data_IF_078973888277
#
_entry.id   IF_078973888277
#
_cell.length_a   1.000
_cell.length_b   1.000
_cell.length_c   1.000
_cell.angle_alpha   90.00
_cell.angle_beta   90.00
_cell.angle_gamma   90.00
#
_symmetry.space_group_name_H-M   'P 1'
#
loop_
_entity.id
_entity.type
_entity.pdbx_description
1 polymer ?
#
# COMPACT_ATOMS: atom_id res chain seq x y z
N UNK A 1 -8.53 -17.59 19.42
CA UNK A 1 -7.20 -17.43 17.79
C UNK A 1 -6.68 -18.01 17.77
N UNK A 2 -6.73 -18.18 15.94
CA UNK A 2 -6.02 -18.75 15.05
C UNK A 2 -4.33 -18.23 15.03
N UNK A 3 -3.54 -19.12 16.27
CA UNK A 3 -2.10 -18.38 16.48
C UNK A 3 -1.52 -18.20 14.99
N UNK A 4 -0.95 -19.35 14.21
CA UNK A 4 -0.39 -18.97 12.93
C UNK A 4 -0.90 -18.00 12.27
N UNK A 5 -2.32 -17.55 12.30
CA UNK A 5 -2.74 -16.80 11.50
C UNK A 5 -2.46 -15.08 11.69
N UNK A 6 -2.95 -14.76 13.04
CA UNK A 6 -2.40 -13.65 13.60
C UNK A 6 -0.76 -13.73 13.75
N UNK A 7 0.13 -14.45 14.10
CA UNK A 7 1.16 -14.52 13.29
C UNK A 7 1.65 -13.85 12.11
N UNK A 8 1.03 -14.59 11.18
CA UNK A 8 1.25 -13.89 9.41
C UNK A 8 0.77 -12.93 9.47
N UNK A 9 -0.24 -11.86 10.11
CA UNK A 9 -0.97 -10.77 9.69
C UNK A 9 0.07 -9.84 10.60
N UNK A 10 0.95 -10.12 11.53
CA UNK A 10 1.34 -9.08 12.45
C UNK A 10 2.83 -9.21 11.12
N UNK A 11 3.48 -10.69 10.79
CA UNK A 11 4.38 -10.42 9.73
C UNK A 11 4.26 -9.39 8.94
N UNK A 12 3.36 -9.76 8.11
CA UNK A 12 2.90 -8.44 7.22
C UNK A 12 2.71 -7.49 7.61
N UNK A 13 2.33 -6.82 8.55
CA UNK A 13 1.87 -5.52 9.52
C UNK A 13 3.86 -4.68 9.93
N UNK A 14 4.40 -6.22 10.03
CA UNK A 14 5.48 -5.35 10.39
C UNK A 14 7.10 -5.38 9.38
N UNK A 15 6.59 -6.12 8.45
CA UNK A 15 7.26 -5.36 7.11
C UNK A 15 6.62 -3.64 6.44
N UNK A 16 5.38 -3.80 6.62
CA UNK A 16 5.14 -2.22 6.14
C UNK A 16 5.30 -1.16 7.17
N UNK A 17 5.12 -1.60 8.49
CA UNK A 17 5.34 -0.63 9.38
C UNK A 17 6.87 -0.16 9.26
N UNK A 18 8.30 -1.10 8.98
CA UNK A 18 9.44 -0.75 8.67
C UNK A 18 9.41 0.11 7.42
N UNK A 19 8.97 0.02 6.49
CA UNK A 19 8.36 0.31 4.97
C UNK A 19 8.51 2.11 5.29
N UNK A 20 7.52 2.18 6.28
CA UNK A 20 6.77 3.31 6.51
C UNK A 20 7.10 4.03 7.54
N UNK A 21 8.60 3.80 8.50
CA UNK A 21 8.94 4.23 9.32
C UNK A 21 9.73 5.17 9.33
N UNK A 22 9.59 6.05 7.94
CA UNK A 22 9.87 7.62 7.72
C UNK A 22 8.84 8.66 7.86
N UNK A 23 7.78 8.05 7.34
CA UNK A 23 6.35 8.19 7.05
C UNK A 23 5.84 9.03 9.04
N UNK A 24 5.45 8.08 9.37
CA UNK A 24 5.43 7.82 11.08
C UNK A 24 5.13 6.76 11.70
N UNK A 25 4.93 6.66 12.97
CA UNK A 25 4.48 4.99 13.57
C UNK A 25 3.05 4.84 13.22
N UNK A 26 2.91 3.39 12.90
CA UNK A 26 1.23 3.43 12.44
C UNK A 26 1.15 2.30 13.64
N UNK A 27 1.99 2.12 14.73
CA UNK A 27 2.04 1.29 15.95
C UNK A 27 1.89 -0.21 15.33
N UNK A 28 1.21 -1.37 16.40
CA UNK A 28 1.24 -2.33 16.56
C UNK A 28 -0.10 -2.75 16.02
N UNK A 29 -0.36 -3.94 15.22
CA UNK A 29 -0.95 -4.69 14.02
C UNK A 29 -2.31 -5.10 14.91
N UNK A 30 -3.35 -4.83 15.32
CA UNK A 30 -4.77 -4.78 15.58
C UNK A 30 -5.43 -5.52 14.83
N UNK A 31 -6.02 -6.49 14.90
CA UNK A 31 -7.69 -7.20 14.19
C UNK A 31 -8.75 -5.97 13.77
N UNK A 32 -8.69 -4.93 14.69
CA UNK A 32 -9.63 -3.98 14.95
C UNK A 32 -9.19 -2.40 13.71
N UNK A 33 -8.16 -2.52 13.52
CA UNK A 33 -7.34 -2.04 11.75
C UNK A 33 -8.29 -2.49 10.27
N UNK A 34 -9.02 -3.49 10.46
CA UNK A 34 -9.55 -4.35 9.36
C UNK A 34 -10.97 -4.77 9.49
N UNK A 35 -11.75 -4.99 8.65
CA UNK A 35 -13.36 -5.84 8.88
C UNK A 35 -12.75 -6.81 8.35
N UNK A 36 -13.23 -8.31 9.02
CA UNK A 36 -13.36 -9.72 8.86
C UNK A 36 -14.02 -9.84 8.08
N UNK A 37 -15.36 -9.03 7.77
CA UNK A 37 -16.33 -9.84 6.96
C UNK A 37 -16.18 -9.52 5.82
N UNK A 38 -16.95 -10.54 4.98
CA UNK A 38 -17.32 -10.48 3.56
C UNK A 38 -17.98 -9.90 3.05
N UNK A 39 -17.69 -8.22 2.78
CA UNK A 39 -18.25 -7.08 1.74
C UNK A 39 -17.81 -6.87 0.69
N UNK A 40 -18.57 -7.03 0.20
CA UNK A 40 -18.22 -6.11 -1.06
C UNK A 40 -17.17 -4.84 -1.69
N UNK A 41 -16.51 -4.56 -1.14
CA UNK A 41 -16.18 -2.95 -0.93
C UNK A 41 -14.62 -3.50 -0.27
N UNK A 42 -13.36 -2.50 -1.04
CA UNK A 42 -12.55 -2.62 -0.20
C UNK A 42 -12.43 -2.02 1.11
N UNK A 43 -13.01 -0.52 1.35
CA UNK A 43 -13.19 0.26 2.33
C UNK A 43 -14.17 0.34 2.86
N UNK A 44 -15.06 -0.43 3.90
CA UNK A 44 -16.27 -0.33 4.82
C UNK A 44 -15.91 0.47 6.53
N UNK A 45 -16.60 1.64 6.31
CA UNK A 45 -16.61 2.11 8.12
C UNK A 45 -15.20 2.53 8.45
N UNK A 46 -14.27 3.03 7.09
CA UNK A 46 -12.76 3.92 7.51
C UNK A 46 -11.95 2.47 7.88
N UNK A 47 -12.13 1.53 7.53
CA UNK A 47 -11.14 0.41 7.34
C UNK A 47 -11.47 -0.35 6.30
N UNK A 48 -9.84 -0.76 5.37
CA UNK A 48 -10.15 -1.91 4.54
C UNK A 48 -10.78 -3.44 5.15
N UNK A 49 -11.58 -4.00 4.13
CA UNK A 49 -11.75 -5.33 3.98
C UNK A 49 -11.28 -6.56 3.94
N UNK A 50 -10.42 -7.05 5.06
CA UNK A 50 -9.99 -8.10 4.49
C UNK A 50 -10.14 -9.43 5.36
N UNK A 51 -10.74 -10.35 4.98
CA UNK A 51 -11.45 -11.58 6.08
C UNK A 51 -10.48 -12.56 5.87
N UNK A 52 -10.59 -12.73 6.78
CA UNK A 52 -9.32 -14.07 7.42
C UNK A 52 -9.43 -15.24 6.58
N UNK A 53 -10.44 -15.33 5.70
CA UNK A 53 -9.94 -17.19 4.91
C UNK A 53 -8.99 -16.38 3.67
N UNK A 54 -8.84 -14.66 3.35
CA UNK A 54 -7.70 -14.45 2.23
C UNK A 54 -6.33 -14.99 2.79
N UNK A 55 -6.18 -14.42 3.91
CA UNK A 55 -4.74 -15.69 4.85
C UNK A 55 -4.36 -15.97 5.16
N UNK A 56 -5.85 -16.89 5.68
CA UNK A 56 -5.95 -18.71 5.57
C UNK A 56 -5.26 -18.97 3.89
N UNK A 57 -6.52 -18.62 3.37
CA UNK A 57 -5.83 -19.05 1.54
C UNK A 57 -3.81 -19.05 0.96
N UNK A 58 -3.47 -18.12 1.72
CA UNK A 58 -2.53 -17.68 1.64
C UNK A 58 -1.61 -18.46 2.20
N UNK A 59 -1.76 -18.39 3.79
CA UNK A 59 -1.45 -19.54 4.08
C UNK A 59 -1.12 -20.99 4.30
N UNK A 60 -2.31 -21.52 3.42
CA UNK A 60 -2.24 -22.98 2.87
C UNK A 60 -1.96 -23.17 2.08
N UNK A 61 -1.22 -22.26 0.75
CA UNK A 61 -0.75 -21.87 -0.66
C UNK A 61 0.85 -23.01 -0.48
N UNK A 62 0.47 -23.97 -1.56
CA UNK A 62 1.97 -24.50 -1.92
C UNK A 62 3.12 -23.66 -2.19
N UNK A 63 2.28 -22.31 -3.30
CA UNK A 63 3.43 -21.61 -3.64
C UNK A 63 3.02 -20.24 -3.08
N UNK A 64 3.58 -19.13 -2.95
CA UNK A 64 3.49 -17.31 -2.63
C UNK A 64 2.30 -17.31 -3.77
N UNK A 65 0.82 -17.17 -3.53
CA UNK A 65 -0.09 -16.44 -4.76
C UNK A 65 0.25 -14.75 -4.61
N UNK A 66 0.98 -14.44 -5.56
CA UNK A 66 1.36 -13.15 -5.55
C UNK A 66 0.04 -12.19 -5.97
N UNK A 67 -0.71 -12.45 -6.06
CA UNK A 67 -2.24 -11.72 -6.59
C UNK A 67 -3.16 -11.66 -5.27
N UNK A 68 -2.69 -12.43 -4.48
CA UNK A 68 -3.45 -12.49 -3.25
C UNK A 68 -3.26 -12.26 -1.54
N UNK A 69 -1.37 -12.26 -2.26
CA UNK A 69 -0.02 -11.55 -1.39
C UNK A 69 -0.66 -10.04 -1.65
N UNK A 70 -1.00 -9.41 -2.86
CA UNK A 70 -0.73 -7.76 -3.09
C UNK A 70 -2.01 -7.70 -2.71
N UNK A 71 -2.78 -8.27 -2.85
CA UNK A 71 -4.31 -7.85 -2.15
C UNK A 71 -4.13 -7.71 -0.64
N UNK A 72 -3.91 -8.49 -0.11
CA UNK A 72 -3.75 -8.67 1.67
C UNK A 72 -2.37 -6.93 2.29
N UNK A 73 -1.63 -7.05 1.12
CA UNK A 73 -0.66 -5.77 1.54
C UNK A 73 -1.46 -4.95 1.17
N UNK A 74 -2.15 -4.48 -0.12
CA UNK A 74 -2.74 -3.32 0.01
C UNK A 74 -3.51 -2.92 0.98
N UNK A 75 -4.68 -4.03 0.97
CA UNK A 75 -4.95 -3.31 2.20
C UNK A 75 -4.99 -2.96 3.59
N UNK A 76 -3.68 -3.84 4.08
CA UNK A 76 -2.69 -3.27 5.77
C UNK A 76 -2.07 -2.21 5.13
N UNK A 77 -1.99 -2.00 3.93
CA UNK A 77 -1.32 -0.32 3.39
C UNK A 77 -2.08 0.27 3.55
N UNK A 78 -3.45 0.33 3.38
CA UNK A 78 -4.33 1.61 3.22
C UNK A 78 -4.58 1.05 5.15
N UNK A 79 -5.01 0.08 5.47
CA UNK A 79 -4.63 0.29 6.79
C UNK A 79 -3.65 1.86 7.90
N UNK A 80 -2.73 1.27 7.67
CA UNK A 80 -1.28 1.64 7.65
C UNK A 80 -1.52 3.54 7.63
N UNK A 81 -1.65 3.93 6.34
CA UNK A 81 -2.12 5.28 5.57
C UNK A 81 -3.25 6.25 6.61
N UNK A 82 -4.18 5.03 6.71
CA UNK A 82 -5.17 6.05 7.21
C UNK A 82 -4.66 6.48 8.73
N UNK A 83 -4.28 5.42 9.53
CA UNK A 83 -3.50 5.85 10.89
C UNK A 83 -2.05 6.61 10.64
N UNK A 84 -2.00 7.10 9.49
CA UNK A 84 -1.15 8.27 9.21
C UNK A 84 -2.01 9.60 8.64
N UNK A 85 -3.09 9.52 8.60
CA UNK A 85 -3.88 11.00 8.18
C UNK A 85 -4.31 10.67 6.93
N UNK A 86 -3.89 10.19 6.02
CA UNK A 86 -4.55 10.02 4.92
C UNK A 86 -6.57 9.61 4.89
N UNK A 87 -6.85 10.00 4.09
CA UNK A 87 -8.51 9.76 3.91
C UNK A 87 -8.44 8.98 3.74
N UNK A 88 -9.81 8.29 2.99
CA UNK A 88 -9.82 6.56 2.39
C UNK A 88 -9.47 6.61 1.30
N UNK A 89 -9.73 7.67 0.39
CA UNK A 89 -9.58 7.52 -1.32
C UNK A 89 -7.88 7.79 -1.16
N UNK A 90 -6.89 8.79 -0.66
CA UNK A 90 -5.65 8.88 -0.79
C UNK A 90 -4.86 7.53 -0.28
N UNK A 91 -5.48 7.03 0.76
CA UNK A 91 -4.99 6.08 1.74
C UNK A 91 -5.09 4.61 0.60
N UNK A 92 -6.35 4.33 0.09
CA UNK A 92 -6.40 3.66 -1.10
C UNK A 92 -5.29 3.65 -2.32
N UNK A 93 -5.02 5.24 -2.72
CA UNK A 93 -3.93 5.83 -3.73
C UNK A 93 -2.63 5.27 -3.34
N UNK A 94 -2.21 5.87 -1.92
CA UNK A 94 -1.11 5.15 -2.00
C UNK A 94 -0.56 3.76 -1.81
N UNK A 95 -1.93 2.51 -1.20
CA UNK A 95 -1.85 1.35 -1.31
C UNK A 95 -1.73 1.08 -2.77
N UNK A 96 -2.18 1.38 -3.85
CA UNK A 96 -2.38 1.15 -5.00
C UNK A 96 -0.64 1.68 -5.60
N UNK A 97 -0.11 2.48 -5.23
CA UNK A 97 0.98 2.73 -5.65
C UNK A 97 2.14 2.14 -5.21
N UNK A 98 2.12 1.84 -3.99
CA UNK A 98 2.94 0.89 -2.86
C UNK A 98 3.24 -0.50 -3.67
N UNK A 99 1.76 -0.96 -3.84
CA UNK A 99 1.73 -2.26 -4.77
C UNK A 99 2.68 -2.23 -5.91
N UNK A 100 2.06 -1.05 -6.59
CA UNK A 100 2.37 -1.20 -7.95
C UNK A 100 3.54 -1.11 -7.86
N UNK A 101 4.58 -0.73 -7.35
CA UNK A 101 6.38 -0.57 -7.32
C UNK A 101 6.50 -2.09 -6.54
N UNK A 102 5.80 -2.05 -5.54
CA UNK A 102 6.42 -3.47 -4.85
C UNK A 102 6.22 -5.16 -5.73
N UNK A 103 5.43 -5.21 -6.46
CA UNK A 103 4.68 -6.25 -7.30
C UNK A 103 4.87 -6.20 -8.57
N UNK A 104 5.51 -4.94 -8.94
CA UNK A 104 5.92 -4.73 -10.43
C UNK A 104 4.73 -5.04 -11.48
N UNK A 105 3.54 -4.42 -11.04
CA UNK A 105 1.99 -4.37 -11.76
C UNK A 105 0.85 -3.66 -11.56
N UNK A 106 0.28 -3.36 -12.32
CA UNK A 106 -0.96 -2.23 -12.10
C UNK A 106 -1.94 -2.95 -11.24
N UNK A 107 -2.22 -2.45 -10.12
CA UNK A 107 -2.89 -2.90 -8.74
C UNK A 107 -4.67 -2.63 -9.47
N UNK A 108 -4.35 -1.30 -9.83
CA UNK A 108 -6.09 -0.91 -9.80
C UNK A 108 -6.31 0.51 -11.59
N UNK A 109 -7.02 0.34 -12.11
CA UNK A 109 -7.18 1.37 -12.80
C UNK A 109 -7.76 2.23 -12.73
N UNK A 110 -8.38 2.92 -11.47
CA UNK A 110 -9.01 4.26 -11.32
C UNK A 110 -8.01 4.91 -10.58
N UNK A 111 -6.57 4.50 -10.26
CA UNK A 111 -5.11 5.33 -9.79
C UNK A 111 -4.40 4.58 -11.01
N UNK A 112 -4.46 4.39 -12.20
CA UNK A 112 -3.49 3.88 -12.89
C UNK A 112 -2.43 4.97 -13.26
N UNK A 113 -2.74 6.31 -13.28
CA UNK A 113 -2.22 7.49 -13.86
C UNK A 113 -1.12 7.64 -12.53
N UNK A 114 -1.31 7.40 -11.85
CA UNK A 114 -0.53 7.13 -10.12
C UNK A 114 0.21 6.65 -9.75
N UNK A 115 -0.24 5.16 -10.05
CA UNK A 115 1.09 4.10 -10.63
C UNK A 115 1.81 4.13 -11.61
N UNK A 116 1.86 4.37 -12.82
CA UNK A 116 2.86 5.06 -13.77
C UNK A 116 3.48 5.85 -12.86
N UNK A 117 2.74 7.16 -12.46
CA UNK A 117 4.26 8.58 -11.90
C UNK A 117 4.82 7.72 -11.07
N UNK A 118 4.69 7.50 -10.19
CA UNK A 118 5.33 6.77 -9.38
C UNK A 118 6.41 5.71 -9.65
N UNK A 119 6.02 4.72 -10.57
CA UNK A 119 6.79 3.73 -10.98
C UNK A 119 7.71 4.41 -12.02
N UNK A 120 7.70 4.89 -12.70
CA UNK A 120 8.83 6.03 -13.87
C UNK A 120 9.66 6.57 -12.66
N UNK A 121 9.22 7.27 -11.77
CA UNK A 121 10.27 7.84 -10.28
C UNK A 121 11.11 6.48 -10.03
N UNK A 122 10.26 6.17 -9.59
CA UNK A 122 11.02 4.94 -8.89
C UNK A 122 12.30 3.87 -9.31
N UNK A 123 11.78 3.40 -11.03
CA UNK A 123 12.60 3.08 -11.62
C UNK A 123 14.02 4.04 -12.42
N UNK A 124 13.67 5.33 -12.28
CA UNK A 124 15.03 6.08 -12.59
C UNK A 124 15.69 6.31 -11.13
N UNK A 125 15.35 5.45 -9.92
CA UNK A 125 16.35 5.91 -8.54
C UNK A 125 16.92 4.12 -8.28
N UNK A 126 16.19 3.50 -8.51
CA UNK A 126 16.05 1.80 -8.15
C UNK A 126 16.37 0.85 -9.46
N UNK A 127 16.03 1.26 -10.71
CA UNK A 127 16.25 0.67 -11.87
C UNK A 127 14.66 -0.58 -11.76
N UNK A 128 14.77 -1.44 -12.38
CA UNK A 128 13.44 -2.59 -13.07
C UNK A 128 13.90 -3.54 -12.23
N UNK A 129 15.19 -4.11 -12.33
CA UNK A 129 15.43 -5.41 -11.22
C UNK A 129 15.76 -5.34 -9.85
N UNK A 130 15.34 -4.14 -9.14
CA UNK A 130 15.59 -3.45 -7.91
C UNK A 130 14.60 -5.18 -6.82
N UNK A 131 15.27 -5.57 -6.47
CA UNK A 131 14.68 -6.77 -4.99
C UNK A 131 14.60 -5.82 -3.54
N UNK A 132 13.18 -5.74 -3.78
CA UNK A 132 12.58 -5.28 -2.21
C UNK A 132 13.36 -5.65 -0.97
N UNK A 133 13.74 -4.17 -0.38
CA UNK A 133 14.62 -4.63 0.78
C UNK A 133 13.93 -3.60 1.89
N UNK A 134 13.41 -3.94 3.21
CA UNK A 134 12.86 -3.26 3.91
C UNK A 134 13.80 -2.96 4.74
N UNK A 135 15.01 -3.37 4.32
CA UNK A 135 16.39 -2.27 5.48
C UNK A 135 17.18 -1.48 5.10
N UNK A 136 16.25 -1.35 3.50
CA UNK A 136 17.01 -0.20 2.33
C UNK A 136 16.67 1.51 2.52
N UNK A 137 17.88 2.04 3.16
CA UNK A 137 17.53 3.68 3.43
C UNK A 137 16.86 4.26 2.25
N UNK A 138 17.13 4.27 1.18
CA UNK A 138 16.54 4.97 -0.32
C UNK A 138 15.34 4.58 -0.31
N UNK A 139 14.99 2.75 -0.02
CA UNK A 139 13.44 2.79 -0.54
C UNK A 139 13.06 3.31 0.47
N UNK A 140 13.55 3.25 1.66
CA UNK A 140 12.14 4.49 2.92
C UNK A 140 11.54 5.70 2.82
N UNK A 141 12.91 6.25 2.45
CA UNK A 141 13.19 7.79 1.70
C UNK A 141 12.37 7.49 0.77
N UNK A 142 12.14 7.06 -0.49
CA UNK A 142 11.68 6.79 -1.93
C UNK A 142 9.91 6.65 -1.63
N UNK A 143 9.39 5.96 -0.42
CA UNK A 143 7.82 5.64 0.38
C UNK A 143 7.91 6.80 0.93
N UNK A 144 8.56 7.33 1.46
CA UNK A 144 8.07 8.59 2.02
C UNK A 144 7.74 10.01 1.21
N UNK A 145 8.80 9.95 0.22
CA UNK A 145 8.09 10.99 -1.02
C UNK A 145 7.37 10.90 -1.52
N UNK A 146 6.91 9.47 -2.28
CA UNK A 146 5.30 8.78 -2.35
C UNK A 146 4.28 9.64 -1.44
N UNK A 147 4.94 9.42 0.22
CA UNK A 147 3.60 9.66 1.34
C UNK A 147 3.96 10.84 1.46
N UNK A 148 4.05 12.07 1.00
CA UNK A 148 4.41 13.33 1.42
C UNK A 148 3.23 14.00 -0.07
N UNK A 149 3.49 13.27 -1.65
CA UNK A 149 2.91 13.91 -2.75
C UNK A 149 1.61 13.40 -2.35
N UNK A 150 1.51 12.08 -1.59
CA UNK A 150 -0.28 11.89 -1.73
C UNK A 150 -0.41 12.51 -0.86
N UNK A 151 -0.40 12.84 0.09
CA UNK A 151 -0.63 14.37 0.94
C UNK A 151 -0.48 15.09 0.94
N UNK A 152 0.07 16.05 0.22
CA UNK A 152 -0.54 16.92 -0.23
C UNK A 152 -1.33 17.26 -1.59
N UNK A 153 -1.22 16.23 -2.33
CA UNK A 153 -2.77 15.59 -3.49
C UNK A 153 -4.16 15.83 -2.33
N UNK A 154 -4.05 15.37 -1.13
CA UNK A 154 -5.60 15.55 -0.20
C UNK A 154 -5.61 17.08 0.30
N UNK A 155 -4.48 17.32 0.84
CA UNK A 155 -4.40 18.98 1.58
C UNK A 155 -4.45 20.17 0.85
N UNK A 156 -3.69 19.46 -0.23
CA UNK A 156 -3.44 21.24 -1.51
C UNK A 156 -4.48 21.15 -2.60
N UNK A 157 -5.54 22.27 -2.62
CA UNK A 157 -6.53 21.73 -3.62
C UNK A 157 -5.90 21.75 -5.54
N UNK A 158 -6.57 20.70 -5.92
CA UNK A 158 -6.52 20.70 -7.52
C UNK A 158 -4.70 20.38 -7.70
N UNK A 159 -3.96 19.81 -6.46
CA UNK A 159 -2.56 19.91 -6.38
C UNK A 159 -2.65 18.25 -7.21
N UNK A 160 -3.40 17.16 -6.92
CA UNK A 160 -3.57 16.46 -7.55
C UNK A 160 -4.01 16.15 -9.42
N UNK A 161 -4.36 16.90 -9.50
CA UNK A 161 -5.30 17.34 -11.04
C UNK A 161 -3.90 17.65 -11.73
N UNK A 162 -3.69 18.83 -11.27
CA UNK A 162 -2.23 19.87 -11.63
C UNK A 162 -0.94 19.00 -11.87
N UNK A 163 -0.27 17.91 -10.77
CA UNK A 163 0.75 17.19 -10.86
C UNK A 163 0.20 16.42 -12.39
N UNK A 164 -0.75 15.28 -12.58
CA UNK A 164 -1.09 14.42 -13.35
C UNK A 164 -1.11 14.59 -14.94
N UNK A 165 -1.64 16.13 -14.60
CA UNK A 165 -1.77 16.64 -16.10
C UNK A 165 -0.45 17.04 -16.38
N UNK A 166 0.40 17.56 -15.78
CA UNK A 166 2.08 18.07 -16.04
C UNK A 166 2.81 16.51 -16.25
N UNK A 167 2.23 15.50 -15.88
CA UNK A 167 3.01 13.97 -16.19
C UNK A 167 2.26 13.83 -17.35
N UNK A 168 1.11 13.69 -17.54
CA UNK A 168 0.23 12.94 -18.95
C UNK A 168 1.36 14.03 -20.03
N UNK A 169 1.48 15.13 -20.10
CA UNK A 169 2.49 15.94 -20.75
C UNK A 169 4.15 15.19 -21.20
N UNK A 170 4.36 14.30 -20.09
CA UNK A 170 5.52 13.58 -20.32
C UNK A 170 5.66 12.59 -20.79
N UNK A 171 4.29 11.62 -20.47
CA UNK A 171 3.91 10.50 -21.83
C UNK A 171 4.31 10.65 -23.47
#
# INVERSE_FOLDING_TARGET
>A
MNKPLVNFKKKIWFEIKENLALCGDIGEFNNNLIHNEDIPREIYEGKPVLPDFLFEKLIQSKKLDSDLHSVIVKGLVTAGCLILGLNTLYSAMFADCYCCIKFGKIESTKTQFEQVFFSTEFIKVFKVDYTWNMKDGELKKFIMHMFNVVKDWQDIPNKHESDILKFKKTL
#
